data_IF_130157180321
#
_entry.id   IF_130157180321
#
_cell.length_a   1.000
_cell.length_b   1.000
_cell.length_c   1.000
_cell.angle_alpha   90.00
_cell.angle_beta   90.00
_cell.angle_gamma   90.00
#
_symmetry.space_group_name_H-M   'P 1'
#
loop_
_entity.id
_entity.type
_entity.pdbx_description
1 polymer ?
#
# COMPACT_ATOMS: atom_id res chain seq x y z
N UNK A 1 12.63 1.29 -12.74
CA UNK A 1 12.03 1.25 -11.22
C UNK A 1 11.23 0.25 -11.86
N UNK A 2 10.47 0.32 -12.06
CA UNK A 2 9.26 -0.25 -12.54
C UNK A 2 9.19 -1.42 -13.33
N UNK A 3 9.73 -1.33 -14.66
CA UNK A 3 10.06 -2.25 -15.52
C UNK A 3 11.26 -3.42 -14.79
N UNK A 4 11.77 -2.81 -13.96
CA UNK A 4 12.99 -3.88 -13.24
C UNK A 4 12.54 -4.64 -12.04
N UNK A 5 11.69 -4.16 -11.24
CA UNK A 5 10.98 -4.85 -10.25
C UNK A 5 9.88 -5.60 -11.07
N UNK A 6 9.22 -5.55 -12.17
CA UNK A 6 8.81 -6.64 -12.73
C UNK A 6 9.31 -7.65 -13.71
N UNK A 7 10.76 -6.95 -14.24
CA UNK A 7 11.45 -8.51 -14.46
C UNK A 7 12.15 -9.17 -13.45
N UNK A 8 12.17 -9.03 -12.35
CA UNK A 8 12.80 -10.01 -11.46
C UNK A 8 11.34 -10.36 -10.29
N UNK A 9 10.57 -9.56 -10.33
CA UNK A 9 9.43 -10.44 -9.70
C UNK A 9 8.66 -11.53 -10.80
N UNK A 10 9.28 -11.83 -11.94
CA UNK A 10 9.03 -12.46 -12.81
C UNK A 10 9.79 -13.58 -12.76
N UNK A 11 11.18 -13.34 -12.59
CA UNK A 11 12.33 -14.39 -12.58
C UNK A 11 12.40 -14.84 -10.81
N UNK A 12 11.83 -14.51 -10.38
CA UNK A 12 11.36 -14.84 -8.25
C UNK A 12 9.98 -15.74 -8.50
N UNK A 13 9.02 -15.56 -9.52
CA UNK A 13 8.09 -16.17 -8.86
C UNK A 13 8.42 -17.66 -9.24
N UNK A 14 9.15 -18.51 -9.26
CA UNK A 14 9.59 -20.01 -8.99
C UNK A 14 9.72 -20.28 -7.48
N UNK A 15 9.87 -18.95 -6.65
CA UNK A 15 9.89 -19.18 -5.20
C UNK A 15 9.32 -18.12 -4.13
N UNK A 16 8.46 -17.91 -3.48
CA UNK A 16 8.17 -16.85 -2.88
C UNK A 16 8.98 -15.84 -2.12
N UNK A 17 8.43 -14.55 -2.66
CA UNK A 17 8.62 -13.95 -1.65
C UNK A 17 10.72 -13.47 -1.21
N UNK A 18 11.49 -13.06 -1.84
CA UNK A 18 12.86 -13.52 -1.87
C UNK A 18 13.12 -11.69 -1.44
N UNK A 19 13.89 -11.55 -0.26
CA UNK A 19 14.83 -10.67 0.11
C UNK A 19 15.66 -9.94 -1.07
N UNK A 20 15.78 -10.18 -2.16
CA UNK A 20 16.69 -10.03 -3.78
C UNK A 20 15.80 -9.04 -4.01
N UNK A 21 14.37 -8.34 -4.14
CA UNK A 21 14.06 -7.50 -4.62
C UNK A 21 14.27 -6.00 -4.20
N UNK A 22 14.21 -5.86 -2.97
CA UNK A 22 14.59 -4.95 -1.61
C UNK A 22 16.38 -4.73 -1.95
N UNK A 23 17.02 -6.24 -1.77
CA UNK A 23 18.36 -5.77 -1.82
C UNK A 23 18.68 -5.22 -3.55
N UNK A 24 17.92 -5.38 -4.72
CA UNK A 24 18.31 -5.14 -6.04
C UNK A 24 17.59 -3.42 -5.98
N UNK A 25 17.02 -3.16 -5.24
CA UNK A 25 16.64 -1.50 -5.31
C UNK A 25 17.92 -0.93 -4.30
N UNK A 26 18.39 -1.49 -3.96
CA UNK A 26 19.77 -0.80 -2.51
C UNK A 26 21.12 -0.48 -3.64
N UNK A 27 21.02 -1.43 -4.36
CA UNK A 27 22.16 -1.65 -5.28
C UNK A 27 22.26 -0.82 -6.20
N UNK A 28 20.79 -0.33 -7.00
CA UNK A 28 20.75 0.75 -7.80
C UNK A 28 21.07 1.93 -7.03
N UNK A 29 20.23 2.05 -5.85
CA UNK A 29 20.94 3.33 -4.97
C UNK A 29 21.69 3.74 -4.98
N UNK A 30 22.81 2.64 -4.44
CA UNK A 30 24.24 2.86 -4.10
C UNK A 30 24.33 2.49 -5.30
N UNK A 31 24.63 2.41 -6.40
CA UNK A 31 25.23 2.07 -8.33
C UNK A 31 25.19 4.15 -8.45
N UNK A 32 23.72 4.64 -8.75
CA UNK A 32 23.33 6.24 -8.80
C UNK A 32 24.35 6.53 -7.90
N UNK A 33 24.53 6.73 -6.27
CA UNK A 33 24.86 7.74 -5.72
C UNK A 33 26.73 7.25 -6.04
N UNK A 34 26.97 6.19 -5.83
CA UNK A 34 28.53 5.84 -6.36
C UNK A 34 28.60 6.84 -7.76
N UNK A 35 27.85 6.88 -9.03
CA UNK A 35 27.83 7.13 -10.25
C UNK A 35 27.92 9.03 -9.82
N UNK A 36 26.93 9.26 -9.40
CA UNK A 36 27.04 11.15 -8.88
C UNK A 36 28.32 11.68 -8.60
N UNK A 37 28.26 10.94 -7.30
CA UNK A 37 30.09 11.23 -6.92
C UNK A 37 31.46 11.10 -7.69
N UNK A 38 31.16 9.90 -8.36
CA UNK A 38 32.89 9.81 -9.45
C UNK A 38 32.65 9.84 -10.15
N UNK A 39 31.69 9.20 -11.51
CA UNK A 39 31.94 9.93 -12.65
C UNK A 39 31.34 11.46 -12.99
N UNK A 40 30.02 11.68 -12.03
CA UNK A 40 29.49 13.46 -12.18
C UNK A 40 30.45 14.36 -11.46
N UNK A 41 31.53 13.98 -10.56
CA UNK A 41 31.89 14.26 -9.57
C UNK A 41 30.91 15.87 -8.42
N UNK A 42 29.98 15.04 -8.54
CA UNK A 42 28.64 16.09 -8.36
C UNK A 42 28.70 15.67 -6.55
N UNK A 43 29.18 15.16 -5.68
CA UNK A 43 29.25 14.80 -4.23
C UNK A 43 28.51 15.83 -3.46
N UNK A 44 28.30 17.23 -3.61
CA UNK A 44 27.41 17.83 -2.57
C UNK A 44 25.55 17.55 -2.65
N UNK A 45 25.63 16.98 -4.91
CA UNK A 45 24.45 16.45 -4.81
C UNK A 45 24.05 15.09 -4.18
N UNK A 46 24.62 14.10 -4.45
CA UNK A 46 24.69 12.93 -3.39
C UNK A 46 24.18 13.21 -2.00
N UNK A 47 25.15 14.26 -1.19
CA UNK A 47 24.81 14.23 0.16
C UNK A 47 23.31 14.68 0.32
N UNK A 48 22.57 15.93 -0.44
CA UNK A 48 21.33 16.42 -0.60
C UNK A 48 20.58 15.49 -0.68
N UNK A 49 21.25 14.76 -1.79
CA UNK A 49 19.72 13.63 -2.16
C UNK A 49 19.46 12.39 -0.69
N UNK A 50 20.33 11.91 0.37
CA UNK A 50 20.83 11.06 1.30
C UNK A 50 20.11 12.25 2.36
N UNK A 51 19.96 13.53 2.44
CA UNK A 51 19.79 14.23 3.53
C UNK A 51 18.09 14.81 3.61
N UNK A 52 17.86 14.48 2.31
CA UNK A 52 16.62 15.07 1.97
C UNK A 52 15.24 13.90 1.64
N UNK A 53 16.16 12.60 1.84
CA UNK A 53 15.21 11.42 2.14
C UNK A 53 14.34 11.46 3.28
N UNK A 54 12.96 11.07 3.13
CA UNK A 54 12.29 11.55 4.37
C UNK A 54 12.42 10.16 5.21
N UNK A 55 13.43 10.18 6.05
CA UNK A 55 13.92 9.65 7.21
C UNK A 55 12.51 8.75 7.89
N UNK A 56 12.01 9.41 8.33
CA UNK A 56 11.12 9.57 9.31
C UNK A 56 9.78 8.49 8.66
N UNK A 57 9.32 8.44 7.30
CA UNK A 57 8.55 7.35 6.57
C UNK A 57 9.44 6.06 6.81
N UNK A 58 10.71 6.07 6.62
CA UNK A 58 11.53 4.91 6.63
C UNK A 58 11.59 4.48 8.01
N UNK A 59 11.72 4.96 8.98
CA UNK A 59 11.88 4.58 10.00
C UNK A 59 9.89 3.46 10.58
N UNK A 60 9.24 4.76 10.49
CA UNK A 60 7.72 4.39 10.69
C UNK A 60 7.70 2.87 9.67
N UNK A 61 8.02 2.31 8.33
CA UNK A 61 7.68 1.49 7.70
C UNK A 61 8.44 0.17 8.32
N UNK A 62 9.94 0.63 8.67
CA UNK A 62 10.52 -0.30 9.70
C UNK A 62 9.72 -0.72 10.80
N UNK A 63 9.48 0.16 11.40
CA UNK A 63 8.43 -0.61 12.97
C UNK A 63 7.11 -0.70 12.30
N UNK A 64 6.77 -0.61 11.56
CA UNK A 64 5.21 -1.36 11.31
C UNK A 64 5.42 -2.58 10.84
N UNK A 65 6.71 -3.07 9.78
CA UNK A 65 6.80 -4.31 9.47
C UNK A 65 7.00 -5.08 10.65
N UNK A 66 8.15 -4.63 11.85
CA UNK A 66 8.31 -5.17 12.51
C UNK A 66 7.19 -5.42 13.60
N UNK A 67 6.09 -4.89 13.99
CA UNK A 67 4.70 -5.04 14.29
C UNK A 67 4.28 -5.82 13.64
N UNK A 68 3.94 -5.78 12.59
CA UNK A 68 2.91 -7.00 11.23
C UNK A 68 3.77 -8.16 11.11
N UNK A 69 5.41 -8.43 11.55
CA UNK A 69 5.92 -9.41 11.61
C UNK A 69 5.41 -10.65 13.45
N UNK A 70 5.26 -9.77 14.35
CA UNK A 70 5.21 -10.10 15.66
C UNK A 70 3.24 -10.17 15.49
N UNK A 71 2.57 -9.30 15.03
CA UNK A 71 1.45 -9.50 14.91
C UNK A 71 1.24 -10.96 13.71
N UNK A 72 1.85 -11.40 12.99
CA UNK A 72 1.69 -12.59 11.73
C UNK A 72 2.15 -13.67 12.88
N UNK A 73 2.71 -13.78 13.70
CA UNK A 73 3.16 -15.07 14.63
C UNK A 73 2.09 -15.04 15.63
N UNK A 74 1.20 -13.96 16.35
CA UNK A 74 0.06 -13.95 17.41
C UNK A 74 -1.48 -14.54 16.83
N UNK A 75 -2.24 -14.69 17.48
CA UNK A 75 -3.25 -15.24 17.05
C UNK A 75 -3.83 -14.24 16.63
N UNK A 76 -3.96 -12.96 16.63
CA UNK A 76 -4.54 -11.93 16.79
C UNK A 76 -5.04 -11.71 14.94
N UNK A 77 -4.44 -11.89 14.02
CA UNK A 77 -4.58 -11.48 12.87
C UNK A 77 -5.98 -13.00 12.02
N UNK A 78 -5.69 -14.07 12.83
CA UNK A 78 -6.45 -15.07 12.64
C UNK A 78 -7.75 -15.35 13.23
N UNK A 79 -7.80 -14.68 14.56
CA UNK A 79 -9.06 -14.35 15.06
C UNK A 79 -9.90 -12.96 14.51
N UNK A 80 -9.20 -11.93 14.09
CA UNK A 80 -9.81 -11.03 13.19
C UNK A 80 -10.14 -11.46 12.00
N UNK A 81 -9.63 -12.46 10.86
CA UNK A 81 -10.19 -13.52 9.83
C UNK A 81 -10.91 -14.31 10.10
N UNK A 82 -11.18 -15.18 11.64
CA UNK A 82 -12.08 -15.87 11.90
C UNK A 82 -13.93 -14.97 11.88
N UNK A 83 -13.43 -13.76 12.57
CA UNK A 83 -14.27 -12.88 12.84
C UNK A 83 -15.26 -12.39 11.39
N UNK A 84 -14.20 -12.00 10.24
CA UNK A 84 -14.96 -11.29 9.14
C UNK A 84 -15.43 -12.49 8.27
N UNK A 85 -14.76 -14.04 8.79
CA UNK A 85 -15.72 -15.01 7.96
C UNK A 85 -17.04 -15.21 8.94
N UNK A 86 -17.34 -15.03 9.82
CA UNK A 86 -18.68 -15.18 10.99
C UNK A 86 -19.52 -14.27 10.30
N UNK A 87 -19.16 -13.25 10.05
CA UNK A 87 -20.09 -11.85 9.26
C UNK A 87 -20.29 -12.15 8.07
N UNK A 88 -19.67 -12.98 7.43
CA UNK A 88 -19.48 -12.89 5.71
C UNK A 88 -20.56 -14.11 5.36
N UNK A 89 -20.49 -14.85 6.58
CA UNK A 89 -21.37 -16.31 6.62
C UNK A 89 -21.19 -17.36 5.01
N UNK A 90 -19.79 -17.14 4.22
CA UNK A 90 -19.88 -17.65 3.23
C UNK A 90 -19.93 -16.94 2.17
N UNK A 91 -20.83 -15.82 1.91
CA UNK A 91 -20.76 -14.97 0.90
C UNK A 91 -19.60 -14.43 0.16
N UNK A 92 -18.93 -14.81 -0.80
CA UNK A 92 -17.70 -14.58 -1.41
C UNK A 92 -17.74 -12.97 -1.50
N UNK A 93 -19.29 -12.43 -2.37
CA UNK A 93 -19.66 -11.11 -2.65
C UNK A 93 -19.31 -10.08 -1.15
N UNK A 94 -19.71 -10.59 -0.13
CA UNK A 94 -19.61 -10.30 1.04
C UNK A 94 -18.13 -9.62 1.80
N UNK A 95 -17.43 -10.61 1.39
CA UNK A 95 -16.04 -10.75 2.20
C UNK A 95 -15.17 -9.80 1.16
N UNK A 96 -15.48 -9.84 0.05
CA UNK A 96 -14.74 -9.09 -1.27
C UNK A 96 -15.14 -7.56 -1.12
N UNK A 97 -16.28 -7.46 -1.00
CA UNK A 97 -16.53 -5.72 -0.71
C UNK A 97 -16.25 -5.59 0.89
N UNK A 98 -16.95 -6.35 1.74
CA UNK A 98 -16.02 -6.07 3.37
C UNK A 98 -14.38 -5.16 3.07
N UNK A 99 -13.84 -6.52 2.69
CA UNK A 99 -12.12 -6.44 2.90
C UNK A 99 -12.00 -4.53 1.69
N UNK A 100 -13.08 -4.58 0.66
CA UNK A 100 -12.85 -3.24 0.19
C UNK A 100 -13.19 -2.31 0.96
N UNK A 101 -14.43 -2.07 1.49
CA UNK A 101 -14.96 -0.60 2.57
C UNK A 101 -13.98 -0.73 3.80
N UNK A 102 -13.96 -1.93 4.56
CA UNK A 102 -12.28 -1.54 5.60
C UNK A 102 -11.18 -0.69 4.86
N UNK A 103 -10.97 -1.37 3.89
CA UNK A 103 -9.32 -1.01 3.15
C UNK A 103 -9.54 0.51 2.58
N UNK A 104 -11.06 0.90 2.11
CA UNK A 104 -11.29 2.52 1.45
C UNK A 104 -10.89 3.08 3.23
N UNK A 105 -11.56 2.73 4.28
CA UNK A 105 -12.12 3.52 5.33
C UNK A 105 -10.36 3.62 5.81
N UNK A 106 -9.74 3.03 6.55
CA UNK A 106 -8.97 2.73 7.18
C UNK A 106 -6.93 3.43 6.27
N UNK A 107 -7.21 2.84 4.52
CA UNK A 107 -5.83 3.51 4.07
C UNK A 107 -6.29 4.70 3.73
N UNK A 108 -7.87 4.92 3.98
CA UNK A 108 -8.33 7.06 3.99
C UNK A 108 -6.98 7.64 4.95
N UNK A 109 -7.17 7.18 6.02
CA UNK A 109 -5.94 8.14 6.69
C UNK A 109 -4.85 7.35 7.02
N UNK A 110 -4.47 5.81 6.98
CA UNK A 110 -2.77 5.15 7.11
C UNK A 110 -2.47 4.95 5.62
N UNK A 111 -1.06 5.18 5.60
CA UNK A 111 -0.54 5.00 4.15
C UNK A 111 -0.62 3.39 4.07
N UNK A 112 -0.71 3.48 2.68
CA UNK A 112 -1.07 2.50 1.42
C UNK A 112 0.16 0.94 1.98
N UNK A 113 1.14 1.52 2.11
CA UNK A 113 1.89 0.62 2.13
C UNK A 113 1.85 -0.16 3.63
N UNK A 114 2.00 0.58 4.72
CA UNK A 114 1.99 -0.13 5.97
C UNK A 114 0.57 -1.10 6.32
N UNK A 115 -0.43 -0.78 5.72
CA UNK A 115 -1.70 -0.97 5.44
C UNK A 115 -1.82 -2.75 4.59
N UNK A 116 -1.67 -2.65 3.78
CA UNK A 116 -1.40 -3.71 2.91
C UNK A 116 -0.67 -4.56 3.80
N UNK A 117 0.39 -4.19 4.71
CA UNK A 117 1.19 -5.29 5.04
C UNK A 117 0.38 -6.10 6.26
N UNK A 118 -0.16 -5.14 6.60
CA UNK A 118 -0.85 -5.59 8.01
C UNK A 118 -2.49 -6.38 7.78
N UNK A 119 -2.66 -6.16 6.50
CA UNK A 119 -3.95 -6.72 6.21
C UNK A 119 -3.68 -7.70 5.14
N UNK A 120 -2.56 -8.19 4.41
CA UNK A 120 -2.43 -9.07 4.14
C UNK A 120 -2.89 -10.75 4.24
N UNK A 121 -2.07 -10.66 6.01
CA UNK A 121 -2.20 -12.12 6.14
C UNK A 121 -3.60 -12.08 6.61
N UNK A 122 -4.28 -11.08 6.77
CA UNK A 122 -5.71 -11.39 7.52
C UNK A 122 -6.56 -11.49 5.81
N UNK A 123 -6.44 -10.93 4.67
CA UNK A 123 -7.13 -11.16 3.57
C UNK A 123 -6.70 -13.01 3.05
N UNK A 124 -5.52 -12.97 3.37
CA UNK A 124 -4.95 -14.69 3.45
C UNK A 124 -6.00 -15.93 4.37
N UNK A 125 -5.84 -15.46 5.57
CA UNK A 125 -6.57 -16.35 6.26
C UNK A 125 -8.06 -16.64 6.40
N UNK A 126 -8.76 -15.03 5.39
CA UNK A 126 -10.25 -15.22 5.41
C UNK A 126 -10.35 -15.89 4.18
N UNK A 127 -9.55 -16.26 3.14
CA UNK A 127 -9.80 -16.63 1.61
C UNK A 127 -9.53 -18.48 2.54
N UNK A 128 -8.34 -18.78 3.08
CA UNK A 128 -8.25 -19.98 3.48
C UNK A 128 -9.65 -20.29 4.56
N UNK A 129 -10.30 -19.71 5.05
CA UNK A 129 -11.24 -20.28 6.05
C UNK A 129 -12.43 -20.10 5.38
N UNK A 130 -12.62 -19.21 3.99
CA UNK A 130 -13.61 -19.48 3.10
C UNK A 130 -13.33 -20.25 1.95
N UNK A 131 -12.27 -21.33 2.20
CA UNK A 131 -12.43 -21.78 0.87
C UNK A 131 -12.10 -21.58 -0.55
N UNK A 132 -11.29 -20.21 -0.20
CA UNK A 132 -12.16 -19.85 -1.95
C UNK A 132 -10.40 -19.18 -2.44
N UNK A 133 -9.97 -18.60 -3.72
CA UNK A 133 -8.80 -18.64 -4.59
C UNK A 133 -8.42 -17.30 -3.73
N UNK A 134 -7.51 -17.19 -3.12
CA UNK A 134 -6.96 -15.29 -2.29
C UNK A 134 -6.87 -14.69 -3.05
N UNK A 135 -6.82 -14.87 -4.26
CA UNK A 135 -6.50 -13.63 -5.37
C UNK A 135 -7.78 -12.74 -5.22
N UNK A 136 -8.44 -13.18 -5.18
CA UNK A 136 -10.15 -11.88 -5.17
C UNK A 136 -9.45 -11.04 -4.09
N UNK A 137 -9.68 -12.13 -2.79
CA UNK A 137 -9.75 -10.98 -1.95
C UNK A 137 -8.48 -10.31 -1.75
N UNK A 138 -7.15 -10.76 -2.09
CA UNK A 138 -6.03 -9.75 -2.56
C UNK A 138 -6.16 -8.60 -3.46
N UNK A 139 -6.41 -9.00 -4.38
CA UNK A 139 -6.85 -7.67 -5.38
C UNK A 139 -7.70 -6.81 -4.88
N UNK A 140 -9.29 -7.15 -4.02
CA UNK A 140 -10.28 -6.62 -3.20
C UNK A 140 -8.78 -5.26 -2.03
N UNK A 141 -8.38 -6.22 -1.27
CA UNK A 141 -7.33 -5.43 -0.41
C UNK A 141 -6.51 -3.83 -1.05
N UNK A 142 -5.93 -4.81 -2.59
CA UNK A 142 -5.00 -3.77 -3.33
C UNK A 142 -5.78 -2.77 -3.78
N UNK A 143 -7.08 -2.81 -4.25
CA UNK A 143 -7.77 -1.79 -4.88
C UNK A 143 -8.36 -0.68 -3.81
N UNK A 144 -8.83 -1.54 -2.61
CA UNK A 144 -9.42 -0.83 -1.41
C UNK A 144 -8.64 0.22 -0.43
N UNK A 145 -6.82 0.17 -0.80
CA UNK A 145 -5.75 0.56 -0.51
C UNK A 145 -5.20 1.92 -1.02
N UNK A 146 -5.04 1.15 -2.32
CA UNK A 146 -4.93 2.06 -3.31
C UNK A 146 -5.57 3.51 -3.56
N UNK A 147 -6.68 3.25 -3.74
CA UNK A 147 -7.88 4.23 -3.74
C UNK A 147 -8.45 4.75 -2.54
N UNK A 148 -8.76 4.16 -1.22
CA UNK A 148 -8.77 4.35 -0.27
C UNK A 148 -8.01 5.87 0.56
N UNK A 149 -6.73 5.93 0.37
CA UNK A 149 -5.58 6.68 0.26
C UNK A 149 -5.60 7.97 -0.42
N UNK A 150 -6.86 8.29 -1.22
CA UNK A 150 -7.03 9.39 -1.83
C UNK A 150 -8.60 9.96 -1.18
N UNK A 151 -8.90 9.50 -0.12
CA UNK A 151 -10.79 9.91 0.19
C UNK A 151 -9.71 11.31 1.24
N UNK A 152 -8.98 11.08 2.36
CA UNK A 152 -8.41 11.98 2.56
C UNK A 152 -6.84 12.49 2.30
N UNK A 153 -6.73 13.97 2.84
CA UNK A 153 -5.30 14.77 2.77
C UNK A 153 -3.70 14.07 3.26
N UNK A 154 -4.47 12.89 4.53
CA UNK A 154 -3.28 12.54 5.09
C UNK A 154 -2.94 10.99 4.39
N UNK A 155 -4.44 10.32 3.94
CA UNK A 155 -4.12 8.83 3.29
C UNK A 155 -3.27 8.55 2.56
N UNK A 156 -2.28 9.56 2.04
CA UNK A 156 -1.19 8.92 1.27
C UNK A 156 0.00 9.95 1.24
N UNK A 157 1.30 10.00 0.77
CA UNK A 157 2.36 10.83 1.15
C UNK A 157 2.26 12.06 -0.16
N UNK A 158 1.80 11.59 -0.97
CA UNK A 158 1.32 12.82 -2.41
C UNK A 158 0.45 13.65 -1.58
N UNK A 159 -0.40 13.20 -1.47
CA UNK A 159 -1.64 14.10 -1.13
C UNK A 159 -0.78 14.83 0.15
N UNK A 160 0.06 15.10 1.08
CA UNK A 160 0.55 15.70 2.15
C UNK A 160 1.32 16.43 1.49
N UNK A 161 2.06 16.03 0.10
CA UNK A 161 2.93 17.53 -0.36
C UNK A 161 2.42 17.84 -1.28
N UNK A 162 1.10 17.56 -1.84
CA UNK A 162 0.40 18.49 -2.92
C UNK A 162 -0.21 19.77 -1.89
N UNK A 163 -0.46 19.10 -0.80
CA UNK A 163 -1.34 20.08 0.11
C UNK A 163 -0.13 21.24 0.56
N UNK A 164 0.78 21.07 0.64
CA UNK A 164 1.99 21.44 1.42
C UNK A 164 2.17 22.38 -0.01
N UNK A 165 2.28 21.84 -0.80
CA UNK A 165 2.57 22.59 -2.58
C UNK A 165 1.58 23.86 -2.68
N UNK A 166 0.41 23.59 -2.74
CA UNK A 166 -0.52 24.44 -2.60
C UNK A 166 -0.63 25.68 -1.72
N UNK A 167 -0.44 25.01 -0.74
CA UNK A 167 -0.04 26.43 0.61
C UNK A 167 0.92 27.29 0.19
N UNK A 168 2.07 26.68 -0.22
CA UNK A 168 3.16 27.66 -0.49
C UNK A 168 3.08 28.75 -1.66
N UNK A 169 1.75 28.31 -2.83
CA UNK A 169 1.35 28.93 -3.57
C UNK A 169 0.33 29.90 -2.71
N UNK A 170 0.07 30.13 -1.90
CA UNK A 170 -1.16 30.81 -1.27
C UNK A 170 -2.58 30.28 -1.02
N UNK A 171 -2.59 28.84 -1.54
CA UNK A 171 -3.96 28.46 -1.85
C UNK A 171 -4.26 27.04 -0.67
N UNK A 172 -5.03 28.04 0.86
CA UNK A 172 -5.16 26.94 1.57
C UNK A 172 -5.97 25.75 1.24
N UNK A 173 -5.55 24.09 1.68
CA UNK A 173 -6.58 23.09 1.19
C UNK A 173 -6.65 22.89 2.66
N UNK A 174 -8.56 23.13 2.84
CA UNK A 174 -8.95 22.44 4.09
C UNK A 174 -9.80 20.77 3.97
N UNK A 175 -9.05 20.11 5.17
CA UNK A 175 -9.55 18.79 4.95
C UNK A 175 -11.25 18.37 4.45
N UNK A 176 -12.03 19.22 4.60
CA UNK A 176 -13.93 19.33 4.12
C UNK A 176 -13.80 19.43 2.79
N UNK A 177 -12.86 20.27 2.16
CA UNK A 177 -13.01 20.87 0.94
C UNK A 177 -11.87 19.53 -0.06
N UNK A 178 -10.91 18.94 0.55
CA UNK A 178 -10.70 17.96 0.02
C UNK A 178 -11.74 16.68 -0.08
N UNK A 179 -12.28 16.14 0.97
CA UNK A 179 -13.15 15.19 1.30
C UNK A 179 -14.18 15.30 -0.03
N UNK A 180 -14.34 16.55 -0.37
CA UNK A 180 -15.60 17.06 -0.92
C UNK A 180 -15.36 16.42 -2.37
N UNK A 181 -14.35 16.88 -2.67
CA UNK A 181 -13.90 16.93 -3.76
C UNK A 181 -13.38 15.44 -4.38
N UNK A 182 -12.48 15.10 -3.45
CA UNK A 182 -11.85 13.94 -3.87
C UNK A 182 -13.03 12.39 -3.21
N UNK A 183 -13.57 12.52 -2.35
CA UNK A 183 -14.48 11.37 -1.41
C UNK A 183 -15.54 11.10 -3.16
N UNK A 184 -16.04 11.81 -3.82
CA UNK A 184 -17.12 11.18 -4.89
C UNK A 184 -15.92 10.60 -6.02
N UNK A 185 -14.71 10.81 -6.21
CA UNK A 185 -13.93 10.31 -7.04
C UNK A 185 -13.44 9.08 -6.99
N UNK A 186 -13.04 8.67 -5.40
CA UNK A 186 -12.70 7.83 -4.98
C UNK A 186 -13.65 6.60 -4.52
N UNK A 187 -14.79 6.71 -4.15
CA UNK A 187 -15.96 6.03 -4.68
C UNK A 187 -16.43 5.28 -5.94
N UNK A 188 -16.39 6.56 -6.93
CA UNK A 188 -16.75 6.03 -8.13
C UNK A 188 -15.71 4.77 -8.80
N UNK A 189 -14.53 5.58 -8.71
CA UNK A 189 -13.30 4.77 -8.82
C UNK A 189 -13.07 3.52 -8.27
N UNK A 190 -13.59 3.69 -7.24
CA UNK A 190 -13.29 1.92 -5.96
C UNK A 190 -14.29 1.08 -6.54
N UNK A 191 -15.88 1.41 -6.73
CA UNK A 191 -16.93 1.01 -7.50
C UNK A 191 -16.33 0.36 -8.84
N UNK A 192 -15.62 1.16 -9.75
CA UNK A 192 -15.49 0.81 -11.30
C UNK A 192 -14.78 -0.40 -10.93
N UNK A 193 -13.48 -0.13 -10.10
CA UNK A 193 -12.33 -1.16 -10.04
C UNK A 193 -12.51 -2.43 -9.83
N UNK A 194 -13.75 -2.41 -8.61
CA UNK A 194 -14.51 -3.56 -7.69
C UNK A 194 -15.28 -4.22 -8.67
N UNK A 195 -15.62 -3.49 -9.37
CA UNK A 195 -16.56 -4.29 -10.71
C UNK A 195 -15.97 -5.47 -11.92
N UNK A 196 -14.57 -4.34 -11.80
CA UNK A 196 -14.03 -4.88 -13.17
C UNK A 196 -12.83 -6.49 -12.62
N UNK A 197 -12.88 -6.16 -10.67
CA UNK A 197 -11.93 -7.72 -10.03
C UNK A 197 -12.90 -8.05 -9.98
N UNK A 198 -14.45 -8.04 -9.69
CA UNK A 198 -15.17 -9.19 -10.20
C UNK A 198 -15.62 -10.06 -10.82
N UNK A 199 -15.74 -9.21 -11.79
CA UNK A 199 -16.09 -9.92 -13.28
C UNK A 199 -14.92 -10.50 -14.19
N UNK A 200 -14.14 -10.46 -13.52
CA UNK A 200 -12.44 -11.45 -13.72
C UNK A 200 -11.90 -12.25 -12.90
N UNK A 201 -12.21 -12.20 -11.59
CA UNK A 201 -11.59 -12.83 -10.68
C UNK A 201 -12.53 -14.07 -9.38
N UNK A 202 -13.92 -13.50 -10.01
CA UNK A 202 -14.83 -14.27 -9.19
C UNK A 202 -15.51 -15.65 -9.93
#
# INVERSE_FOLDING_TARGET
MIGGLALFSAISARGGIHPASGIFVLVLAFVGLTWLVFAKKEKEEAKNLILHLDWMTLVFLVGIFIVVGVLAESSLLKQLAEQLAQWVKGDVFLAFTLIIAISVLISGFVDNVPYIAAMLPVASALAEAMQVQPDLLMFGLLIGSCLGGNLTPFGASANIVAVGLSEKHGSKVSFWNWVKLAGPFTIITTIAASAFIWLVWA
#
